data_IF_746307788347
#
_entry.id   IF_746307788347
#
_cell.length_a   1.000
_cell.length_b   1.000
_cell.length_c   1.000
_cell.angle_alpha   90.00
_cell.angle_beta   90.00
_cell.angle_gamma   90.00
#
_symmetry.space_group_name_H-M   'P 1'
#
loop_
_entity.id
_entity.type
_entity.pdbx_description
1 polymer ?
#
# COMPACT_ATOMS: atom_id res chain seq x y z
N UNK A 1 12.75 6.73 19.97
CA UNK A 1 11.15 5.76 20.13
C UNK A 1 11.21 5.72 18.50
N UNK A 2 10.70 4.38 18.19
CA UNK A 2 10.34 3.92 16.51
C UNK A 2 9.33 4.64 15.85
N UNK A 3 8.95 5.46 15.37
CA UNK A 3 7.84 6.12 14.06
C UNK A 3 6.54 5.07 13.86
N UNK A 4 5.61 5.40 13.74
CA UNK A 4 4.85 4.98 13.29
C UNK A 4 4.96 3.68 11.76
N UNK A 5 4.22 2.85 11.87
CA UNK A 5 4.46 1.70 10.88
C UNK A 5 3.33 2.12 10.04
N UNK A 6 3.59 2.05 8.65
CA UNK A 6 2.28 2.28 7.85
C UNK A 6 2.73 0.85 6.90
N UNK A 7 1.48 0.43 6.23
CA UNK A 7 1.50 0.04 4.71
C UNK A 7 1.30 0.99 3.84
N UNK A 8 1.75 0.96 2.59
CA UNK A 8 1.82 1.48 1.64
C UNK A 8 1.28 1.15 0.32
N UNK A 9 -0.48 1.25 0.24
CA UNK A 9 -1.26 0.68 -0.72
C UNK A 9 -0.72 1.18 -2.08
N UNK A 10 -1.05 0.00 -3.17
CA UNK A 10 -0.52 0.09 -3.84
C UNK A 10 -0.99 1.04 -4.87
N UNK A 11 -2.02 1.88 -4.96
CA UNK A 11 -2.25 3.23 -5.30
C UNK A 11 -1.43 4.08 -5.17
N UNK A 12 -1.00 4.21 -4.08
CA UNK A 12 0.34 5.31 -3.39
C UNK A 12 1.64 5.08 -4.42
N UNK A 13 1.57 3.74 -4.16
CA UNK A 13 3.38 3.19 -4.78
C UNK A 13 3.13 3.66 -6.26
N UNK A 14 1.96 2.90 -6.99
CA UNK A 14 1.72 3.35 -8.66
C UNK A 14 2.13 5.26 -8.96
N UNK A 15 1.54 5.79 -7.84
CA UNK A 15 1.88 7.42 -8.11
C UNK A 15 3.37 7.97 -7.90
N UNK A 16 3.64 7.32 -6.58
CA UNK A 16 4.67 7.63 -6.36
C UNK A 16 6.11 7.40 -7.56
N UNK A 17 6.09 6.70 -8.16
CA UNK A 17 6.64 6.01 -9.61
C UNK A 17 6.59 6.67 -10.49
N UNK A 18 5.46 7.76 -10.68
CA UNK A 18 5.10 8.29 -11.90
C UNK A 18 4.86 9.79 -11.74
N UNK A 19 6.42 10.32 -12.23
CA UNK A 19 6.43 11.88 -12.19
C UNK A 19 5.27 13.07 -12.49
N UNK A 20 4.64 12.15 -13.73
CA UNK A 20 3.66 12.93 -14.71
C UNK A 20 1.90 12.29 -13.92
N UNK A 21 2.13 11.75 -12.74
CA UNK A 21 0.86 11.88 -12.30
C UNK A 21 0.61 12.64 -11.63
N UNK A 22 -0.99 13.43 -11.84
CA UNK A 22 -1.31 14.82 -10.88
C UNK A 22 -1.21 14.60 -9.64
N UNK A 23 -0.78 13.71 -8.97
CA UNK A 23 -1.20 13.37 -7.61
C UNK A 23 0.48 12.32 -7.13
N UNK A 24 1.46 13.27 -7.85
CA UNK A 24 2.93 12.69 -7.43
C UNK A 24 3.65 13.57 -6.43
N UNK A 25 3.27 14.52 -6.67
CA UNK A 25 3.71 16.09 -5.74
C UNK A 25 3.27 15.89 -4.16
N UNK A 26 2.22 15.33 -4.23
CA UNK A 26 1.35 15.09 -2.84
C UNK A 26 1.93 13.94 -2.67
N UNK A 27 2.23 12.70 -3.07
CA UNK A 27 2.26 11.36 -2.63
C UNK A 27 3.99 11.61 -2.18
N UNK A 28 5.04 12.15 -2.92
CA UNK A 28 6.08 12.20 -2.53
C UNK A 28 6.21 13.03 -1.48
N UNK A 29 5.91 14.19 -1.05
CA UNK A 29 5.41 15.05 -0.15
C UNK A 29 5.20 14.15 1.08
N UNK A 30 3.83 13.49 1.10
CA UNK A 30 3.84 12.64 1.89
C UNK A 30 4.70 11.71 2.66
N UNK A 31 5.15 10.85 1.70
CA UNK A 31 6.45 9.78 2.09
C UNK A 31 7.58 10.84 2.60
N UNK A 32 7.97 11.52 2.22
CA UNK A 32 8.88 12.06 2.58
C UNK A 32 9.18 12.84 4.44
N UNK A 33 7.87 13.16 4.60
CA UNK A 33 7.57 13.74 5.78
C UNK A 33 7.51 12.61 7.03
N UNK A 34 6.57 11.36 6.34
CA UNK A 34 6.64 10.31 7.17
C UNK A 34 8.10 9.52 7.21
N UNK A 35 9.16 9.88 6.20
CA UNK A 35 10.63 9.14 7.04
C UNK A 35 10.70 9.97 7.64
N UNK A 36 11.04 11.36 6.95
CA UNK A 36 11.39 12.15 8.27
C UNK A 36 11.19 12.05 9.57
N UNK A 37 9.86 11.88 9.86
CA UNK A 37 9.22 11.86 11.42
C UNK A 37 9.57 10.01 11.75
N UNK A 38 10.44 9.40 11.09
CA UNK A 38 11.05 8.29 11.55
C UNK A 38 10.27 7.25 11.37
N UNK A 39 9.24 7.50 10.59
CA UNK A 39 8.10 6.29 10.22
C UNK A 39 8.55 5.24 9.59
N UNK A 40 8.38 3.82 9.85
CA UNK A 40 9.02 2.58 9.12
C UNK A 40 7.34 2.61 7.79
N UNK A 41 7.58 2.78 6.91
CA UNK A 41 7.02 2.32 5.73
C UNK A 41 6.93 0.94 5.49
N UNK A 42 5.93 0.32 4.78
CA UNK A 42 5.81 -1.16 4.56
C UNK A 42 5.49 -1.17 3.26
N UNK A 43 5.34 -2.47 2.88
CA UNK A 43 4.60 -3.18 1.57
C UNK A 43 4.99 -4.49 1.80
N UNK A 44 3.74 -5.02 0.80
CA UNK A 44 3.37 -6.79 1.11
C UNK A 44 4.14 -7.38 -0.71
N UNK A 45 3.92 -8.61 -1.26
CA UNK A 45 4.05 -9.38 -2.33
C UNK A 45 3.02 -9.05 -2.64
N UNK A 46 1.56 -8.97 -2.14
CA UNK A 46 0.42 -8.46 -3.16
C UNK A 46 0.95 -7.10 -3.71
N UNK A 47 1.14 -6.01 -2.97
CA UNK A 47 0.80 -5.28 -3.33
C UNK A 47 2.03 -5.00 -4.55
N UNK A 48 3.22 -5.33 -5.07
CA UNK A 48 4.31 -5.42 -5.73
C UNK A 48 3.45 -6.44 -7.30
N UNK A 49 2.36 -7.23 -7.03
CA UNK A 49 1.47 -7.56 -7.85
C UNK A 49 0.53 -6.88 -8.35
N UNK A 50 0.22 -6.00 -7.51
CA UNK A 50 -0.83 -4.99 -7.76
C UNK A 50 -0.45 -3.65 -8.51
N UNK A 51 0.86 -3.73 -8.30
CA UNK A 51 1.28 -2.37 -8.98
C UNK A 51 1.74 -3.00 -10.25
N UNK A 52 2.37 -3.98 -10.37
CA UNK A 52 3.24 -4.83 -11.43
C UNK A 52 2.00 -4.70 -12.92
N UNK A 53 0.69 -5.48 -11.96
CA UNK A 53 -0.43 -5.47 -12.93
C UNK A 53 -0.15 -4.08 -13.70
N UNK A 54 -0.77 -3.16 -13.20
CA UNK A 54 -0.99 -1.89 -12.88
C UNK A 54 0.00 -1.02 -14.36
N UNK A 55 1.36 -1.75 -14.13
CA UNK A 55 2.67 -1.35 -14.98
C UNK A 55 2.21 -1.92 -16.16
N UNK A 56 2.16 -2.96 -16.02
CA UNK A 56 2.26 -3.69 -17.28
C UNK A 56 1.10 -4.04 -18.18
N UNK A 57 -0.04 -3.61 -17.86
CA UNK A 57 -1.25 -3.57 -18.40
C UNK A 57 -1.32 -2.92 -19.63
N UNK A 58 -1.86 -3.44 -21.04
CA UNK A 58 -2.00 -1.90 -21.79
C UNK A 58 -2.92 -0.95 -21.54
N UNK A 59 -2.35 -0.24 -22.49
CA UNK A 59 -3.06 1.63 -22.13
C UNK A 59 -4.30 1.61 -22.22
N UNK A 60 -4.76 0.78 -22.89
CA UNK A 60 -6.46 0.46 -23.30
C UNK A 60 -6.94 0.03 -22.66
N UNK A 61 -6.54 -0.69 -21.48
CA UNK A 61 -7.13 -1.55 -20.30
C UNK A 61 -6.74 -0.73 -19.18
N UNK A 62 -6.39 0.73 -18.87
CA UNK A 62 -6.30 1.41 -17.96
C UNK A 62 -5.17 0.83 -17.29
N UNK A 63 -3.95 0.77 -17.88
CA UNK A 63 -2.49 0.48 -17.45
C UNK A 63 -1.32 1.51 -18.28
N UNK A 64 -0.37 1.15 -17.62
CA UNK A 64 0.70 2.41 -18.03
C UNK A 64 1.23 2.00 -19.50
N UNK A 65 1.39 0.43 -19.46
CA UNK A 65 1.97 -0.12 -21.10
C UNK A 65 3.47 -0.17 -21.13
N UNK A 66 3.72 -0.45 -19.15
CA UNK A 66 5.79 -0.81 -19.75
C UNK A 66 5.61 -2.17 -19.57
N UNK A 67 6.92 -1.99 -20.17
CA UNK A 67 7.78 -3.36 -20.03
C UNK A 67 7.89 -3.72 -18.63
N UNK A 68 7.92 -5.67 -18.55
CA UNK A 68 8.15 -6.08 -17.10
C UNK A 68 9.64 -5.37 -16.49
N UNK A 69 10.90 -4.86 -17.23
CA UNK A 69 11.89 -5.03 -17.04
C UNK A 69 11.91 -2.76 -16.36
N UNK A 70 11.09 -2.91 -17.35
CA UNK A 70 10.47 -0.76 -16.59
C UNK A 70 10.08 -1.22 -15.55
N UNK A 71 8.83 -2.07 -15.26
CA UNK A 71 8.27 -2.33 -13.80
C UNK A 71 9.06 -2.36 -12.98
N UNK A 72 9.92 -3.65 -13.41
CA UNK A 72 10.88 -4.24 -11.86
C UNK A 72 11.70 -3.11 -11.45
N UNK A 73 12.12 -2.07 -12.74
CA UNK A 73 13.37 -0.81 -12.47
C UNK A 73 12.36 -0.11 -11.22
N UNK A 74 11.25 0.20 -11.44
CA UNK A 74 10.33 1.07 -10.90
C UNK A 74 9.97 0.34 -9.38
N UNK A 75 9.79 -0.24 -9.05
CA UNK A 75 9.25 -1.69 -8.14
C UNK A 75 10.49 -1.46 -7.34
N UNK A 76 12.19 -1.66 -7.92
CA UNK A 76 13.08 -1.59 -7.05
C UNK A 76 13.50 -0.10 -6.74
N UNK A 77 12.62 0.81 -6.89
CA UNK A 77 13.28 2.02 -6.09
C UNK A 77 12.34 2.27 -4.77
N UNK A 78 11.07 1.51 -4.82
CA UNK A 78 10.36 1.59 -3.16
C UNK A 78 10.86 0.66 -2.74
N UNK A 79 10.89 -0.70 -3.42
CA UNK A 79 11.50 -1.73 -2.58
C UNK A 79 12.96 -1.66 -1.46
N UNK A 80 13.62 -0.29 -1.93
CA UNK A 80 15.02 -0.24 -1.21
C UNK A 80 15.20 0.91 -0.19
N UNK A 81 13.43 1.49 -0.15
CA UNK A 81 13.16 2.39 1.16
C UNK A 81 12.28 1.89 1.99
N UNK A 82 11.86 0.54 1.74
CA UNK A 82 10.29 -0.09 2.55
C UNK A 82 10.58 -1.17 2.54
N UNK A 83 10.19 -1.66 4.20
CA UNK A 83 10.32 -2.84 4.38
C UNK A 83 9.54 -3.99 4.12
N UNK A 84 9.64 -5.16 3.79
CA UNK A 84 8.06 -6.02 3.10
C UNK A 84 7.93 -6.40 4.28
N UNK A 85 6.53 -6.91 3.95
CA UNK A 85 5.72 -7.54 5.10
C UNK A 85 5.76 -8.95 4.93
N UNK A 86 6.44 -10.16 4.92
CA UNK A 86 6.82 -10.93 4.34
C UNK A 86 5.06 -12.24 4.43
N UNK A 87 4.66 -12.71 3.07
CA UNK A 87 3.42 -13.49 3.90
C UNK A 87 3.81 -14.86 4.89
N UNK A 88 2.78 -15.33 5.32
CA UNK A 88 3.38 -16.86 6.23
C UNK A 88 2.09 -17.20 6.25
N UNK A 89 1.86 -18.54 7.04
CA UNK A 89 0.87 -19.46 7.13
C UNK A 89 -0.43 -18.45 8.39
N UNK A 90 0.52 -17.58 9.59
CA UNK A 90 -0.46 -16.68 10.06
C UNK A 90 -1.30 -15.75 9.26
N UNK A 91 -0.69 -15.32 8.40
CA UNK A 91 -0.93 -14.42 7.23
C UNK A 91 -2.30 -14.89 7.24
N UNK A 92 -2.44 -15.80 5.89
CA UNK A 92 -3.10 -16.56 5.65
C UNK A 92 -4.16 -17.21 6.42
N UNK A 93 -3.78 -17.67 7.61
CA UNK A 93 -5.39 -17.61 8.47
C UNK A 93 -5.69 -16.81 9.18
N UNK A 94 -4.79 -15.56 9.03
CA UNK A 94 -5.89 -14.43 9.87
C UNK A 94 -7.07 -13.46 8.63
N UNK A 95 -5.75 -13.93 7.11
CA UNK A 95 -7.02 -13.34 5.94
C UNK A 95 -8.26 -14.29 6.01
N UNK A 96 -8.18 -15.58 6.00
CA UNK A 96 -9.27 -16.62 5.93
C UNK A 96 -9.91 -15.72 7.18
N UNK A 97 -9.75 -16.42 8.38
CA UNK A 97 -11.02 -15.48 9.84
C UNK A 97 -11.53 -14.17 8.90
N UNK A 98 -10.92 -12.77 8.79
CA UNK A 98 -11.74 -11.95 8.45
C UNK A 98 -12.35 -11.91 7.53
N UNK A 99 -12.34 -12.97 6.19
CA UNK A 99 -12.99 -13.41 4.99
C UNK A 99 -14.18 -13.56 6.11
N UNK A 100 -14.52 -14.07 7.08
CA UNK A 100 -15.73 -14.86 7.34
C UNK A 100 -16.53 -13.95 8.30
N UNK A 101 -15.32 -13.45 9.10
CA UNK A 101 -16.14 -12.19 10.25
C UNK A 101 -16.27 -10.84 10.51
N UNK A 102 -16.26 -10.45 8.79
CA UNK A 102 -16.36 -8.95 8.23
C UNK A 102 -17.46 -9.39 6.75
N UNK A 103 -17.86 -10.96 6.66
CA UNK A 103 -18.84 -11.29 5.35
C UNK A 103 -18.08 -10.40 4.22
N UNK A 104 -16.95 -10.47 4.08
CA UNK A 104 -15.85 -10.18 3.35
C UNK A 104 -16.60 -10.93 1.47
N UNK A 105 -16.70 -10.16 0.20
CA UNK A 105 -17.40 -10.81 -1.00
C UNK A 105 -16.47 -10.15 -2.22
N UNK A 106 -16.68 -10.58 -3.31
CA UNK A 106 -15.82 -10.36 -4.16
C UNK A 106 -14.47 -9.61 -4.72
N UNK A 107 -14.23 -8.38 -5.14
CA UNK A 107 -12.78 -8.46 -5.11
C UNK A 107 -11.90 -7.65 -3.66
N UNK A 108 -13.40 -7.53 -2.81
CA UNK A 108 -12.81 -6.89 -1.52
C UNK A 108 -11.92 -7.69 -0.94
N UNK A 109 -11.71 -9.33 -1.23
CA UNK A 109 -10.90 -10.35 -0.50
C UNK A 109 -9.54 -9.75 -0.58
N UNK A 110 -9.23 -8.73 -1.71
CA UNK A 110 -7.65 -8.53 -1.84
C UNK A 110 -7.44 -7.94 -0.85
N UNK A 111 -8.13 -6.41 -0.33
CA UNK A 111 -7.85 -5.33 0.90
C UNK A 111 -8.48 -6.45 2.28
N UNK A 112 -8.69 -6.96 1.93
CA UNK A 112 -8.89 -8.61 3.64
C UNK A 112 -7.58 -9.05 4.19
N UNK A 113 -7.13 -9.12 2.78
CA UNK A 113 -5.66 -9.62 2.91
C UNK A 113 -4.31 -8.92 3.38
N UNK A 114 -4.58 -7.88 2.33
CA UNK A 114 -3.55 -6.50 3.20
C UNK A 114 -3.84 -6.27 4.82
N UNK A 115 -4.94 -6.36 5.06
CA UNK A 115 -5.58 -6.10 6.21
C UNK A 115 -4.84 -7.17 7.71
N UNK A 116 -4.68 -8.69 6.84
CA UNK A 116 -4.58 -10.06 7.71
C UNK A 116 -3.03 -9.69 7.61
N UNK A 117 -2.25 -9.29 6.71
CA UNK A 117 -0.70 -8.82 6.64
C UNK A 117 -0.47 -7.70 7.62
N UNK A 118 -1.43 -6.87 7.96
CA UNK A 118 -0.92 -5.56 8.55
C UNK A 118 -1.44 -6.19 10.28
N UNK A 119 -2.22 -6.82 10.34
CA UNK A 119 -2.16 -7.55 11.97
C UNK A 119 -1.35 -8.17 12.14
N UNK A 120 -1.10 -9.15 11.54
CA UNK A 120 0.18 -10.44 11.66
C UNK A 120 1.41 -9.49 12.38
N UNK A 121 1.68 -8.16 11.56
CA UNK A 121 2.98 -7.65 11.69
C UNK A 121 2.65 -6.39 12.65
N UNK A 122 1.24 -6.09 13.13
CA UNK A 122 1.38 -5.20 14.32
C UNK A 122 1.53 -3.83 13.71
N UNK A 123 1.05 -3.25 12.39
CA UNK A 123 1.06 -2.20 11.39
C UNK A 123 -0.27 -1.96 11.18
N UNK A 124 -0.80 -0.79 11.97
CA UNK A 124 -2.10 -0.26 12.50
C UNK A 124 -2.51 0.69 11.46
N UNK A 125 -1.79 1.30 10.33
CA UNK A 125 -1.86 2.49 9.69
C UNK A 125 -1.78 2.32 8.31
N UNK A 126 -2.71 2.21 7.62
CA UNK A 126 -2.28 2.06 5.79
C UNK A 126 -2.42 3.57 5.06
N UNK A 127 -1.65 4.00 4.13
CA UNK A 127 -1.45 4.91 3.61
C UNK A 127 -1.81 4.68 2.00
N UNK A 128 -3.28 5.11 1.64
CA UNK A 128 -4.29 5.04 0.84
C UNK A 128 -4.93 6.04 0.04
N UNK A 129 -5.46 6.51 -0.69
CA UNK A 129 -6.06 6.91 -1.71
C UNK A 129 -7.71 6.81 -1.54
N UNK A 130 -7.60 5.05 -1.06
CA UNK A 130 -9.11 4.44 -0.94
C UNK A 130 -9.73 3.85 0.61
N UNK A 131 -9.47 5.08 1.34
CA UNK A 131 -9.85 5.19 2.65
C UNK A 131 -10.87 3.94 3.25
N UNK A 132 -11.97 4.19 2.40
CA UNK A 132 -13.28 3.30 2.58
C UNK A 132 -13.21 2.32 2.74
N UNK A 133 -11.89 1.50 1.49
CA UNK A 133 -11.94 -0.02 1.68
C UNK A 133 -11.40 -0.76 2.97
N UNK A 134 -11.01 0.23 3.29
CA UNK A 134 -10.68 -0.67 4.95
C UNK A 134 -11.34 0.08 6.26
N UNK A 135 -12.65 0.69 6.33
CA UNK A 135 -13.00 1.12 7.06
C UNK A 135 -14.05 0.48 7.72
N UNK A 136 -14.23 -1.45 7.46
CA UNK A 136 -14.89 -1.99 8.13
C UNK A 136 -14.15 -3.03 9.07
N UNK A 137 -12.57 -2.42 8.82
CA UNK A 137 -11.64 -2.99 10.16
C UNK A 137 -10.86 -2.11 11.09
N UNK A 138 -11.87 -2.70 12.53
CA UNK A 138 -11.78 -2.21 13.68
C UNK A 138 -9.63 -2.36 14.02
N UNK A 139 -9.44 -1.45 14.39
CA UNK A 139 -8.51 -0.93 14.40
C UNK A 139 -7.18 -0.94 13.93
N UNK A 140 -7.26 -0.86 12.06
CA UNK A 140 -7.19 -0.42 10.91
C UNK A 140 -7.56 1.01 10.46
N UNK A 141 -6.44 2.06 11.13
CA UNK A 141 -6.68 3.22 10.42
C UNK A 141 -6.35 3.92 9.02
N UNK A 142 -7.34 4.01 7.86
CA UNK A 142 -6.69 4.54 7.12
C UNK A 142 -6.03 6.28 6.89
N UNK A 143 -4.89 6.25 6.05
CA UNK A 143 -4.34 7.54 6.35
C UNK A 143 -4.35 7.84 4.54
N UNK A 144 -5.22 8.78 4.38
CA UNK A 144 -5.00 9.74 3.15
C UNK A 144 -3.97 10.22 2.99
N UNK A 145 -2.70 10.62 1.39
CA UNK A 145 -1.39 10.89 1.55
C UNK A 145 -1.55 12.56 2.23
N UNK A 146 -2.79 13.33 2.17
CA UNK A 146 -3.22 14.29 2.05
C UNK A 146 -3.09 14.62 3.68
N UNK A 147 -3.64 13.82 4.76
CA UNK A 147 -3.38 14.24 6.36
C UNK A 147 -1.74 14.09 6.20
N UNK A 148 -0.83 13.13 5.69
CA UNK A 148 0.66 13.09 6.09
C UNK A 148 0.88 14.35 5.27
N UNK A 149 0.97 15.23 4.47
CA UNK A 149 1.65 16.20 3.44
C UNK A 149 1.05 17.22 4.78
N UNK A 150 0.14 17.25 5.61
CA UNK A 150 -0.29 18.54 5.89
C UNK A 150 0.19 18.62 7.08
N UNK A 151 0.99 17.53 7.82
CA UNK A 151 1.73 17.06 9.08
C UNK A 151 2.85 18.43 9.16
N UNK A 152 3.42 19.31 8.06
CA UNK A 152 4.59 19.73 8.27
C UNK A 152 4.57 20.68 8.81
N UNK A 153 3.08 21.23 9.43
CA UNK A 153 3.72 22.42 10.31
C UNK A 153 4.15 22.49 11.67
#
# INVERSE_FOLDING_TARGET
MPGALYLVDSNVLLRWIKPDDRDYPLVVSAIEIALQNDAVLCYTSQNVGEFWNTCTRPLERNGYGLSPQEADRRAAIFERKLRLLPDSLAVHQEWRRLLVSHNVSGVQVHDARLVAAMRVHAVKRVLTFNEKDFARYPGIEAVHPRSLAAETR
#
